data_IF_253573146643
#
_entry.id   IF_253573146643
#
_cell.length_a   1.000
_cell.length_b   1.000
_cell.length_c   1.000
_cell.angle_alpha   90.00
_cell.angle_beta   90.00
_cell.angle_gamma   90.00
#
_symmetry.space_group_name_H-M   'P 1'
#
loop_
_entity.id
_entity.type
_entity.pdbx_description
1 polymer ?
#
# COMPACT_ATOMS: atom_id res chain seq x y z
N UNK A 1 -11.96 8.26 -11.61
CA UNK A 1 -11.65 7.32 -10.58
C UNK A 1 -10.39 6.98 -10.40
N UNK A 2 -9.83 6.21 -11.13
CA UNK A 2 -8.84 4.86 -11.06
C UNK A 2 -7.17 6.30 -11.37
N UNK A 3 -7.38 6.56 -12.49
CA UNK A 3 -6.27 7.85 -12.86
C UNK A 3 -5.54 8.53 -11.67
N UNK A 4 -6.35 9.49 -11.64
CA UNK A 4 -6.30 10.47 -10.01
C UNK A 4 -5.38 9.50 -9.26
N UNK A 5 -6.19 8.49 -8.87
CA UNK A 5 -5.88 7.44 -7.47
C UNK A 5 -4.12 6.96 -8.31
N UNK A 6 -4.25 6.47 -9.39
CA UNK A 6 -2.78 5.70 -9.69
C UNK A 6 -1.62 6.55 -9.79
N UNK A 7 -2.40 8.20 -10.09
CA UNK A 7 -0.92 8.92 -10.38
C UNK A 7 -0.72 9.36 -8.78
N UNK A 8 -1.55 9.47 -7.54
CA UNK A 8 -1.19 9.08 -6.66
C UNK A 8 -0.20 8.51 -5.94
N UNK A 9 -0.64 7.10 -6.41
CA UNK A 9 0.30 6.08 -5.78
C UNK A 9 2.11 5.82 -6.32
N UNK A 10 1.69 6.14 -7.66
CA UNK A 10 3.11 6.95 -8.30
C UNK A 10 3.72 7.37 -7.66
N UNK A 11 3.42 8.95 -6.98
CA UNK A 11 3.87 9.95 -6.57
C UNK A 11 4.37 9.72 -5.39
N UNK A 12 3.26 9.33 -4.19
CA UNK A 12 3.45 8.63 -3.14
C UNK A 12 4.65 7.59 -2.98
N UNK A 13 5.04 6.66 -3.62
CA UNK A 13 6.56 5.89 -4.31
C UNK A 13 7.38 6.71 -4.35
N UNK A 14 7.49 7.64 -5.15
CA UNK A 14 8.74 8.53 -5.37
C UNK A 14 8.98 9.35 -4.37
N UNK A 15 8.47 9.09 -3.37
CA UNK A 15 8.63 10.07 -1.51
C UNK A 15 9.81 9.15 -1.41
N UNK A 16 9.70 8.20 -1.09
CA UNK A 16 10.37 6.89 -0.68
C UNK A 16 11.52 6.67 -1.36
N UNK A 17 11.92 6.80 -3.28
CA UNK A 17 12.98 7.19 -3.92
C UNK A 17 13.83 8.48 -3.45
N UNK A 18 13.00 9.32 -3.11
CA UNK A 18 13.57 10.51 -2.82
C UNK A 18 14.20 10.52 -2.26
N UNK A 19 13.61 10.30 -0.64
CA UNK A 19 14.68 9.73 0.60
C UNK A 19 15.78 9.13 0.44
N UNK A 20 15.73 7.69 -0.21
CA UNK A 20 16.85 7.15 -0.70
C UNK A 20 17.93 7.64 -1.65
N UNK A 21 17.76 8.45 -2.76
CA UNK A 21 18.53 9.02 -3.14
C UNK A 21 19.38 10.25 -2.57
N UNK A 22 18.43 11.41 -1.64
CA UNK A 22 19.00 12.33 -0.72
C UNK A 22 20.25 11.60 0.21
N UNK A 23 19.73 10.23 1.10
CA UNK A 23 20.56 9.65 1.80
C UNK A 23 21.51 8.76 1.18
N UNK A 24 21.50 8.33 -0.10
CA UNK A 24 22.49 8.00 -0.60
C UNK A 24 23.94 8.66 -0.94
N UNK A 25 23.33 10.07 -0.95
CA UNK A 25 24.54 11.09 -0.99
C UNK A 25 25.42 11.37 0.45
N UNK A 26 24.81 10.99 1.85
CA UNK A 26 25.02 10.90 3.10
C UNK A 26 26.00 10.21 3.58
N UNK A 27 26.00 8.53 2.83
CA UNK A 27 26.40 7.32 2.97
C UNK A 27 25.57 6.45 3.18
N UNK A 28 26.41 4.76 3.19
CA UNK A 28 26.04 3.46 3.08
C UNK A 28 25.28 3.37 4.28
N UNK A 29 25.43 3.48 5.02
CA UNK A 29 24.93 3.63 6.73
C UNK A 29 23.69 4.05 6.53
N UNK A 30 23.90 5.36 6.45
CA UNK A 30 22.40 6.37 6.29
C UNK A 30 21.22 5.58 5.36
N UNK A 31 21.80 4.84 4.02
CA UNK A 31 21.05 4.59 3.24
C UNK A 31 20.61 2.83 3.59
N UNK A 32 21.24 2.02 4.32
CA UNK A 32 20.98 0.89 4.77
C UNK A 32 20.26 1.19 5.73
N UNK A 33 20.45 2.15 6.89
CA UNK A 33 19.60 2.33 7.81
C UNK A 33 18.32 2.90 7.47
N UNK A 34 18.08 3.46 6.68
CA UNK A 34 16.72 4.40 5.94
C UNK A 34 15.79 2.62 5.50
N UNK A 35 16.27 2.17 4.87
CA UNK A 35 15.98 1.27 4.16
C UNK A 35 15.27 -0.17 5.33
N UNK A 36 15.94 -0.53 6.54
CA UNK A 36 15.33 -1.16 7.64
C UNK A 36 14.30 -0.07 8.25
N UNK A 37 14.78 0.97 8.49
CA UNK A 37 13.50 1.60 8.86
C UNK A 37 12.36 1.88 8.89
N UNK A 38 12.25 2.14 7.03
CA UNK A 38 11.12 2.07 6.15
C UNK A 38 10.65 0.48 6.48
N UNK A 39 11.06 -0.45 6.00
CA UNK A 39 10.32 -1.84 6.27
C UNK A 39 9.78 -2.04 7.01
N UNK A 40 10.11 -1.55 8.49
CA UNK A 40 9.61 -1.38 10.22
C UNK A 40 8.30 -0.29 10.13
N UNK A 41 8.00 0.63 9.59
CA UNK A 41 7.56 1.48 9.39
C UNK A 41 6.44 1.02 8.35
N UNK A 42 6.54 0.36 7.64
CA UNK A 42 6.03 0.32 6.55
C UNK A 42 5.11 -0.89 6.95
N UNK A 43 5.55 -1.74 8.06
CA UNK A 43 4.77 -2.69 8.62
C UNK A 43 3.38 -2.11 9.85
N UNK A 44 4.14 -1.10 10.36
CA UNK A 44 2.97 -0.08 10.75
C UNK A 44 2.22 0.09 10.32
N UNK A 45 3.00 0.83 9.00
CA UNK A 45 1.98 1.30 8.06
C UNK A 45 -0.05 0.83 7.47
N UNK A 46 0.84 -0.47 7.40
CA UNK A 46 0.30 -1.66 6.87
C UNK A 46 -1.36 -2.05 7.87
N UNK A 47 -1.33 -1.75 8.78
CA UNK A 47 -2.63 -2.26 9.99
C UNK A 47 -3.61 -0.30 9.72
N UNK A 48 -2.68 0.50 9.38
CA UNK A 48 -3.71 1.80 9.29
C UNK A 48 -4.62 1.54 7.42
N UNK A 49 -3.35 1.21 6.93
CA UNK A 49 -4.18 0.99 5.36
C UNK A 49 -5.25 -0.07 5.42
N UNK A 50 -5.28 -1.26 6.23
CA UNK A 50 -6.10 -2.00 6.18
C UNK A 50 -7.48 -1.56 7.13
N UNK A 51 -7.15 -1.05 7.80
CA UNK A 51 -8.49 0.29 8.36
C UNK A 51 -9.11 1.06 7.72
N UNK A 52 -8.27 1.75 7.03
CA UNK A 52 -8.47 2.72 5.87
C UNK A 52 -9.53 2.25 4.74
N UNK A 53 -9.30 0.64 4.22
CA UNK A 53 -10.40 0.06 3.11
C UNK A 53 -11.14 -0.18 3.50
N UNK A 54 -10.94 -0.52 4.75
CA UNK A 54 -12.57 -1.06 5.23
C UNK A 54 -13.27 -0.43 5.96
N UNK A 55 -13.03 1.13 5.77
CA UNK A 55 -14.02 2.27 6.34
C UNK A 55 -14.29 2.75 5.09
N UNK A 56 -13.62 2.87 4.08
CA UNK A 56 -13.50 3.30 2.50
C UNK A 56 -14.34 2.55 1.93
N UNK A 57 -14.79 1.25 1.94
CA UNK A 57 -16.23 0.39 1.42
C UNK A 57 -17.21 0.69 2.39
N UNK A 58 -17.20 0.81 3.57
CA UNK A 58 -18.33 1.68 4.27
C UNK A 58 -18.80 3.13 4.06
N UNK A 59 -17.70 3.81 3.35
CA UNK A 59 -18.17 5.27 3.10
C UNK A 59 -19.11 4.88 1.75
N UNK A 60 -18.27 4.22 0.92
CA UNK A 60 -18.63 4.26 -0.53
C UNK A 60 -19.91 3.50 -0.65
N UNK A 61 -20.66 2.03 0.45
CA UNK A 61 -21.98 1.67 0.41
C UNK A 61 -22.83 2.91 1.07
N UNK A 62 -22.25 3.40 1.94
CA UNK A 62 -23.47 4.90 2.70
C UNK A 62 -23.96 5.84 1.15
N UNK A 63 -22.68 6.50 0.39
CA UNK A 63 -22.30 6.98 -0.86
C UNK A 63 -23.22 6.53 -1.60
N UNK A 64 -23.54 4.80 -2.08
CA UNK A 64 -24.38 4.62 -2.80
C UNK A 64 -26.26 4.41 -2.38
N UNK A 65 -26.41 4.17 -0.82
CA UNK A 65 -27.29 4.16 -0.34
C UNK A 65 -28.00 5.51 -0.37
N UNK A 66 -27.38 6.94 -0.71
CA UNK A 66 -27.40 8.07 -0.72
C UNK A 66 -27.68 8.75 0.86
N UNK A 67 -27.08 7.66 1.84
CA UNK A 67 -27.05 8.40 3.02
C UNK A 67 -25.82 8.72 3.52
N UNK A 68 -26.06 10.49 2.90
CA UNK A 68 -24.56 11.07 2.90
C UNK A 68 -24.45 11.71 4.50
N UNK A 69 -25.54 11.77 5.30
CA UNK A 69 -25.02 12.46 6.89
C UNK A 69 -24.80 11.20 7.62
N UNK A 70 -24.21 9.78 7.46
CA UNK A 70 -23.77 8.85 7.94
C UNK A 70 -22.17 9.30 7.32
N UNK A 71 -21.94 9.75 6.71
CA UNK A 71 -20.33 9.43 6.02
C UNK A 71 -19.80 10.58 6.73
N UNK A 72 -19.36 12.06 7.05
CA UNK A 72 -18.42 12.41 8.04
C UNK A 72 -18.23 11.60 9.02
N UNK A 73 -19.59 11.53 9.90
CA UNK A 73 -19.93 10.31 11.05
C UNK A 73 -18.73 9.26 11.16
N UNK A 74 -18.47 8.59 9.89
CA UNK A 74 -17.86 7.08 9.77
C UNK A 74 -16.55 7.48 9.66
N UNK A 75 -16.21 8.56 9.27
CA UNK A 75 -14.77 9.07 8.47
C UNK A 75 -14.50 9.75 10.42
N UNK A 76 -14.89 10.50 11.02
CA UNK A 76 -14.33 11.18 12.23
C UNK A 76 -14.61 9.78 12.82
N UNK A 77 -14.66 9.21 12.99
CA UNK A 77 -14.75 8.20 14.33
C UNK A 77 -13.70 6.94 13.99
N UNK A 78 -13.40 6.95 12.37
CA UNK A 78 -12.06 6.17 12.38
C UNK A 78 -11.52 6.70 12.33
N UNK A 79 -10.95 8.69 12.46
CA UNK A 79 -9.90 9.42 12.91
C UNK A 79 -9.70 8.85 14.37
N UNK A 80 -10.59 8.44 15.28
CA UNK A 80 -10.53 8.55 16.37
C UNK A 80 -9.90 7.16 16.90
N UNK A 81 -10.47 6.15 16.05
CA UNK A 81 -9.82 4.85 16.15
C UNK A 81 -7.99 4.98 15.84
N UNK A 82 -7.99 5.90 14.63
CA UNK A 82 -6.58 6.00 13.88
C UNK A 82 -5.48 6.80 15.22
N UNK A 83 -5.72 7.26 16.11
CA UNK A 83 -5.51 8.60 16.78
C UNK A 83 -4.80 7.42 17.95
N UNK A 84 -5.95 6.72 18.23
CA UNK A 84 -5.57 5.71 19.56
C UNK A 84 -4.75 4.73 19.10
N UNK A 85 -5.09 4.32 17.91
CA UNK A 85 -4.25 3.08 17.15
C UNK A 85 -2.90 3.64 16.68
N UNK A 86 -2.59 4.71 16.65
CA UNK A 86 -0.89 5.54 16.43
C UNK A 86 0.08 5.44 17.71
N UNK A 87 -1.39 6.57 18.38
CA UNK A 87 -0.89 6.40 19.95
C UNK A 87 -0.34 5.17 20.58
N UNK A 88 -0.57 3.77 20.19
CA UNK A 88 -0.31 2.68 20.95
C UNK A 88 0.66 2.20 19.66
N UNK A 89 1.05 2.17 18.56
CA UNK A 89 2.06 1.92 17.97
C UNK A 89 3.64 2.53 18.33
N UNK A 90 2.61 4.42 18.16
CA UNK A 90 3.85 5.36 18.67
C UNK A 90 4.91 4.56 19.53
N UNK A 91 3.94 4.19 20.51
CA UNK A 91 4.56 3.87 22.15
C UNK A 91 5.03 2.63 21.90
N UNK A 92 5.00 1.45 21.15
CA UNK A 92 5.16 0.44 21.00
C UNK A 92 6.47 0.64 20.15
N UNK A 93 6.95 0.76 19.28
CA UNK A 93 7.59 1.51 18.58
C UNK A 93 8.77 2.19 19.12
N UNK A 94 8.82 3.03 20.07
CA UNK A 94 9.30 3.64 20.80
C UNK A 94 10.08 2.73 21.99
N UNK A 95 9.59 2.18 22.41
CA UNK A 95 10.03 1.11 23.74
C UNK A 95 10.46 -0.17 23.02
N UNK A 96 9.99 -1.09 21.93
CA UNK A 96 9.97 -2.35 21.16
C UNK A 96 11.30 -2.09 20.44
N UNK A 97 11.46 -1.08 19.31
CA UNK A 97 12.40 -0.74 18.29
C UNK A 97 13.60 -1.02 18.63
N UNK A 98 14.64 -0.43 19.61
CA UNK A 98 15.50 -0.48 20.02
C UNK A 98 16.07 -2.02 20.60
N UNK A 99 15.21 -3.30 21.07
CA UNK A 99 14.92 -4.16 21.78
C UNK A 99 15.26 -5.30 20.56
N UNK A 100 14.35 -5.15 19.47
CA UNK A 100 14.08 -5.73 18.15
C UNK A 100 15.20 -5.71 17.63
N UNK A 101 15.50 -4.58 17.38
CA UNK A 101 16.78 -4.35 16.08
C UNK A 101 17.93 -4.77 16.54
N UNK A 102 18.28 -4.45 18.13
CA UNK A 102 19.26 -5.08 18.26
C UNK A 102 19.84 -6.23 18.22
N UNK A 103 18.95 -7.41 18.08
CA UNK A 103 19.37 -8.74 17.79
C UNK A 103 19.39 -8.80 16.57
N UNK A 104 18.69 -7.98 15.74
CA UNK A 104 18.61 -8.35 13.92
C UNK A 104 19.59 -7.57 13.39
N UNK A 105 20.03 -5.77 13.46
CA UNK A 105 21.22 -5.65 12.82
C UNK A 105 22.37 -5.94 14.03
N UNK A 106 23.65 -6.56 12.57
CA UNK A 106 24.77 -6.93 13.22
C UNK A 106 25.75 -5.51 13.28
N UNK A 107 25.69 -4.53 12.73
CA UNK A 107 26.44 -3.80 12.34
C UNK A 107 25.55 -2.44 13.46
N UNK A 108 26.60 -2.35 14.50
CA UNK A 108 26.36 -1.23 15.55
C UNK A 108 26.32 0.66 15.04
N UNK A 109 26.67 0.37 13.66
CA UNK A 109 26.81 1.99 13.52
C UNK A 109 25.43 2.08 12.41
N UNK A 110 24.87 1.07 11.75
CA UNK A 110 23.57 0.97 11.16
C UNK A 110 22.66 0.64 12.03
N UNK A 111 22.52 -0.19 13.20
CA UNK A 111 21.81 -0.13 14.69
C UNK A 111 21.51 1.47 14.84
N UNK A 112 22.50 1.92 15.38
CA UNK A 112 22.07 3.37 16.19
C UNK A 112 21.58 4.29 15.26
N UNK A 113 22.02 4.22 13.60
CA UNK A 113 21.17 5.02 12.57
C UNK A 113 19.66 4.56 12.31
N UNK A 114 19.56 3.53 12.32
CA UNK A 114 18.09 3.00 12.59
C UNK A 114 17.09 3.27 13.20
N UNK A 115 17.93 2.94 14.89
CA UNK A 115 17.14 3.59 16.34
C UNK A 115 16.75 5.02 16.03
N UNK A 116 17.55 5.93 15.73
CA UNK A 116 17.20 7.58 15.33
C UNK A 116 16.31 7.81 13.97
N UNK A 117 16.82 7.21 13.29
CA UNK A 117 15.62 6.81 11.57
C UNK A 117 14.34 6.91 12.57
N UNK A 118 13.97 6.05 13.22
CA UNK A 118 12.73 5.52 13.62
C UNK A 118 11.84 6.58 14.83
N UNK A 119 13.46 6.72 15.91
CA UNK A 119 12.65 7.68 17.00
C UNK A 119 11.99 9.02 16.00
N UNK A 120 12.30 9.27 15.16
CA UNK A 120 12.07 10.56 14.17
C UNK A 120 11.00 10.02 13.07
N UNK A 121 11.09 9.46 12.55
CA UNK A 121 9.80 8.57 11.82
C UNK A 121 8.63 7.92 12.02
N UNK A 122 8.73 7.72 13.29
CA UNK A 122 7.38 7.08 14.12
C UNK A 122 6.28 8.92 14.29
N UNK A 123 6.92 9.62 14.83
CA UNK A 123 5.96 10.71 14.69
C UNK A 123 5.18 10.70 13.39
N UNK A 124 5.39 10.78 12.17
CA UNK A 124 4.67 10.60 11.14
C UNK A 124 3.65 9.47 11.34
N UNK A 125 3.49 8.76 11.99
CA UNK A 125 1.97 7.87 12.30
C UNK A 125 1.11 8.58 12.19
N UNK A 126 0.85 9.63 13.28
CA UNK A 126 -0.39 10.63 13.32
C UNK A 126 -0.74 11.14 13.00
N UNK A 127 0.12 11.59 11.51
CA UNK A 127 -0.59 12.14 10.43
C UNK A 127 -0.84 11.37 9.24
N UNK A 128 0.02 10.58 8.78
CA UNK A 128 -0.32 9.23 8.05
C UNK A 128 -1.54 8.03 7.95
N UNK A 129 -1.75 8.53 9.39
CA UNK A 129 -2.73 7.34 9.46
C UNK A 129 -4.38 7.90 9.65
N UNK A 130 -4.36 9.69 9.92
CA UNK A 130 -5.10 10.43 9.55
C UNK A 130 -5.42 10.67 8.28
N UNK A 131 -4.33 11.06 6.86
CA UNK A 131 -4.60 10.90 5.80
C UNK A 131 -4.99 9.83 5.10
N UNK A 132 -4.96 8.34 5.68
CA UNK A 132 -5.57 7.17 5.15
C UNK A 132 -6.83 7.11 5.73
N UNK A 133 -7.84 8.14 6.45
CA UNK A 133 -8.71 8.45 6.82
C UNK A 133 -9.57 9.49 5.97
N UNK A 134 -8.75 10.57 5.32
CA UNK A 134 -9.16 11.40 4.55
C UNK A 134 -9.31 10.38 3.08
N UNK A 135 -8.37 9.80 2.64
CA UNK A 135 -8.04 9.20 1.33
C UNK A 135 -9.06 8.11 1.75
N UNK A 136 -9.62 7.02 2.36
CA UNK A 136 -10.50 6.47 2.25
C UNK A 136 -11.80 7.09 1.83
N UNK A 137 -12.03 8.13 3.04
CA UNK A 137 -13.39 9.67 2.60
C UNK A 137 -13.20 9.51 1.30
N UNK A 138 -12.47 9.91 0.21
CA UNK A 138 -12.60 10.89 -1.15
C UNK A 138 -13.02 9.58 -2.36
N UNK A 139 -11.87 8.54 -1.36
CA UNK A 139 -12.51 7.23 -2.46
C UNK A 139 -13.90 6.93 -2.44
N UNK A 140 -14.72 6.69 -1.10
CA UNK A 140 -15.35 6.61 -0.86
C UNK A 140 -16.81 7.07 -1.26
N UNK A 141 -16.70 8.15 -1.56
CA UNK A 141 -17.19 9.22 -1.92
C UNK A 141 -16.85 9.37 -3.65
N UNK A 142 -16.13 8.49 -4.24
CA UNK A 142 -15.44 9.24 -5.74
C UNK A 142 -14.76 10.41 -6.13
N UNK A 143 -14.68 10.91 -5.28
CA UNK A 143 -13.63 12.77 -5.23
C UNK A 143 -12.30 12.20 -5.28
N UNK A 144 -11.73 11.49 -6.47
CA UNK A 144 -10.26 11.18 -6.38
C UNK A 144 -9.22 12.09 -6.53
N UNK A 145 -9.54 12.90 -8.02
CA UNK A 145 -8.79 13.98 -7.91
C UNK A 145 -7.78 14.70 -6.90
N UNK A 146 -8.30 15.15 -6.00
CA UNK A 146 -7.75 15.70 -4.63
C UNK A 146 -6.73 14.81 -4.14
N UNK A 147 -6.85 13.58 -4.32
CA UNK A 147 -5.63 12.70 -4.09
C UNK A 147 -4.13 13.36 -4.66
N UNK A 148 -4.28 13.02 -6.17
CA UNK A 148 -3.46 13.72 -6.62
C UNK A 148 -2.20 14.94 -6.19
N UNK A 149 -3.60 15.84 -6.29
CA UNK A 149 -3.27 17.29 -5.74
C UNK A 149 -2.12 17.02 -4.30
N UNK A 150 -2.81 16.27 -3.87
CA UNK A 150 -2.54 15.92 -1.88
C UNK A 150 -0.98 15.50 -2.04
N UNK A 151 -0.80 14.39 -3.16
CA UNK A 151 -0.16 13.93 -3.29
C UNK A 151 1.57 14.56 -3.66
N UNK A 152 1.23 15.71 -4.75
CA UNK A 152 2.14 16.83 -5.10
C UNK A 152 2.20 17.47 -4.09
N UNK A 153 1.34 17.79 -3.51
CA UNK A 153 1.92 18.92 -2.43
C UNK A 153 2.66 18.49 -1.25
N UNK A 154 2.60 16.85 -0.95
CA UNK A 154 3.23 16.39 -0.50
C UNK A 154 4.98 15.44 -0.78
N UNK A 155 5.21 15.47 -2.07
CA UNK A 155 6.23 14.97 -2.56
C UNK A 155 7.37 16.41 -2.96
N UNK A 156 6.56 17.30 -3.31
CA UNK A 156 7.34 18.64 -2.98
C UNK A 156 7.82 19.33 -1.82
N UNK A 157 6.52 18.92 -0.85
CA UNK A 157 6.87 19.65 0.76
C UNK A 157 8.31 18.54 1.36
N UNK A 158 8.13 17.11 1.03
CA UNK A 158 9.07 16.07 1.10
C UNK A 158 10.80 16.59 0.62
N UNK A 159 10.51 17.02 -1.09
CA UNK A 159 11.84 17.19 -1.68
C UNK A 159 12.40 18.69 -1.04
N UNK A 160 11.85 19.55 -0.24
CA UNK A 160 12.22 20.62 0.15
C UNK A 160 13.22 20.77 1.48
N UNK A 161 11.86 19.62 2.41
CA UNK A 161 12.55 19.26 3.80
C UNK A 161 13.79 18.78 3.81
N UNK A 162 13.47 17.37 2.69
CA UNK A 162 14.67 16.69 2.80
C UNK A 162 16.26 17.58 2.28
N UNK A 163 15.75 18.33 1.08
CA UNK A 163 17.25 19.13 0.72
C UNK A 163 17.82 20.13 2.30
N UNK A 164 16.89 21.05 2.79
CA UNK A 164 17.03 21.47 3.95
C UNK A 164 17.80 20.77 5.26
N UNK A 165 17.31 19.85 5.92
CA UNK A 165 17.41 19.10 7.06
C UNK A 165 18.51 17.78 6.76
N UNK A 166 18.54 17.38 5.58
CA UNK A 166 19.32 16.23 5.56
C UNK A 166 21.29 17.08 5.44
N UNK A 167 21.13 18.10 4.08
CA UNK A 167 22.08 18.89 4.06
C UNK A 167 22.63 20.15 5.52
N UNK A 168 22.01 20.68 5.47
CA UNK A 168 22.02 21.60 6.74
C UNK A 168 21.98 22.76 6.00
N UNK A 169 20.76 23.15 4.70
CA UNK A 169 20.57 24.31 3.97
C UNK A 169 19.34 25.14 4.53
N UNK A 170 19.22 26.58 4.04
CA UNK A 170 18.50 27.49 4.23
C UNK A 170 18.52 27.31 5.52
N UNK A 171 19.65 28.01 6.49
CA UNK A 171 19.70 28.02 8.11
C UNK A 171 19.06 27.26 8.86
N UNK A 172 18.97 25.81 8.25
CA UNK A 172 18.40 24.57 8.96
C UNK A 172 20.32 23.94 9.45
N UNK A 173 20.37 23.06 10.93
CA UNK A 173 21.52 22.47 10.88
C UNK A 173 21.57 20.96 10.39
N UNK A 174 22.44 20.46 9.92
CA UNK A 174 22.75 19.42 9.08
C UNK A 174 22.44 18.24 9.90
N UNK A 175 21.30 17.61 9.98
CA UNK A 175 20.35 16.46 10.38
C UNK A 175 20.86 15.01 9.97
N UNK A 176 21.30 14.83 8.86
CA UNK A 176 21.70 13.84 7.85
C UNK A 176 20.37 12.68 8.15
N UNK A 177 20.51 11.47 8.70
CA UNK A 177 19.10 10.87 8.69
C UNK A 177 18.23 10.91 9.28
N UNK A 178 18.41 11.84 10.59
CA UNK A 178 17.36 12.14 11.10
C UNK A 178 16.60 12.76 10.28
N UNK A 179 17.05 14.32 9.68
CA UNK A 179 16.97 14.75 8.92
C UNK A 179 16.01 14.03 7.76
N UNK A 180 16.54 13.17 7.41
CA UNK A 180 15.17 12.57 6.24
C UNK A 180 13.78 11.89 7.03
N UNK A 181 14.32 11.70 8.07
CA UNK A 181 12.94 10.94 9.04
C UNK A 181 11.62 12.28 9.45
N UNK A 182 12.53 13.11 9.83
CA UNK A 182 11.78 14.45 10.45
C UNK A 182 10.83 15.31 9.03
N UNK A 183 12.06 15.21 7.66
CA UNK A 183 11.24 15.64 6.81
C UNK A 183 10.08 14.68 6.12
N UNK A 184 10.04 13.59 6.04
CA UNK A 184 9.06 12.95 6.09
C UNK A 184 7.73 12.77 7.11
N UNK A 185 7.98 13.20 8.13
CA UNK A 185 7.14 13.19 9.20
C UNK A 185 6.44 14.42 8.99
N UNK A 186 7.34 15.64 8.58
CA UNK A 186 6.69 16.95 8.23
C UNK A 186 6.03 17.18 7.04
N UNK A 187 6.16 16.51 5.96
CA UNK A 187 5.14 16.41 4.48
C UNK A 187 4.20 15.65 4.92
N UNK A 188 4.16 14.32 5.44
CA UNK A 188 2.73 13.65 6.10
C UNK A 188 1.82 14.96 6.95
N UNK A 189 2.07 15.86 7.77
CA UNK A 189 1.46 16.94 8.72
C UNK A 189 1.41 18.11 7.66
N UNK A 190 2.39 18.07 6.47
CA UNK A 190 1.50 19.42 5.41
C UNK A 190 0.54 18.57 4.63
N UNK A 191 0.23 17.24 3.83
CA UNK A 191 -0.29 16.33 3.51
C UNK A 191 -2.04 16.66 4.23
N UNK A 192 -2.12 16.15 5.76
CA UNK A 192 -2.63 16.20 6.09
C UNK A 192 -3.50 17.39 6.51
N UNK A 193 -2.70 18.44 6.35
CA UNK A 193 -3.12 20.14 6.73
C UNK A 193 -3.84 20.35 5.44
N UNK A 194 -3.36 20.50 4.11
CA UNK A 194 -3.95 20.32 2.81
C UNK A 194 -5.73 19.65 3.19
N UNK A 195 -5.53 18.50 3.63
CA UNK A 195 -7.14 17.71 3.73
C UNK A 195 -7.85 18.42 4.22
N UNK A 196 -7.65 18.95 5.38
CA UNK A 196 -8.24 19.20 6.28
C UNK A 196 -8.76 20.70 5.92
N UNK A 197 -7.91 21.48 5.31
CA UNK A 197 -8.39 23.07 4.73
C UNK A 197 -9.35 22.56 3.12
N UNK A 198 -8.57 21.54 2.51
CA UNK A 198 -9.81 21.39 1.48
C UNK A 198 -11.00 20.91 2.00
N UNK A 199 -11.06 20.29 2.58
CA UNK A 199 -12.28 19.37 2.59
C UNK A 199 -13.16 20.65 3.85
N UNK A 200 -12.87 21.69 4.41
CA UNK A 200 -13.34 22.49 5.28
C UNK A 200 -14.12 23.48 4.13
N UNK A 201 -13.34 23.83 3.20
CA UNK A 201 -13.70 24.87 2.12
C UNK A 201 -14.73 24.20 1.25
N UNK A 202 -14.54 23.04 0.77
CA UNK A 202 -14.76 22.41 -0.20
C UNK A 202 -16.14 21.48 -0.18
N UNK A 203 -16.19 20.44 1.55
CA UNK A 203 -17.13 19.69 1.77
C UNK A 203 -18.64 20.56 1.50
N UNK A 204 -19.66 19.93 1.59
CA UNK A 204 -21.02 20.15 1.76
C UNK A 204 -21.50 20.02 3.79
N UNK A 205 -20.89 20.71 4.20
CA UNK A 205 -21.12 19.99 5.80
C UNK A 205 -22.52 19.93 6.33
N UNK A 206 -23.63 19.94 5.49
CA UNK A 206 -24.82 19.56 5.77
C UNK A 206 -25.02 18.49 5.19
N UNK A 207 -25.05 18.18 4.18
CA UNK A 207 -25.10 16.86 3.10
C UNK A 207 -24.11 15.85 3.73
N UNK A 208 -23.45 15.64 4.16
CA UNK A 208 -21.94 14.77 4.33
C UNK A 208 -21.93 14.30 6.05
N UNK A 209 -23.12 15.53 7.18
CA UNK A 209 -23.09 15.46 8.52
C UNK A 209 -22.03 15.84 8.99
N UNK A 210 -20.94 16.89 9.00
CA UNK A 210 -20.51 17.23 9.16
C UNK A 210 -20.36 17.65 10.79
N UNK A 211 -21.44 18.60 10.96
CA UNK A 211 -22.19 19.42 11.93
C UNK A 211 -22.07 17.96 13.47
N UNK A 212 -22.70 16.60 13.23
CA UNK A 212 -22.45 15.95 14.20
C UNK A 212 -21.63 14.61 13.90
N UNK A 213 -20.62 15.00 13.39
CA UNK A 213 -19.75 13.83 13.24
C UNK A 213 -18.65 13.23 14.29
N UNK A 214 -18.53 14.61 15.00
CA UNK A 214 -17.39 14.98 16.35
C UNK A 214 -17.88 14.14 17.45
N UNK A 215 -19.75 13.98 17.32
CA UNK A 215 -19.94 13.22 18.89
C UNK A 215 -19.35 11.71 18.64
N UNK A 216 -18.53 11.01 20.01
CA UNK A 216 -18.02 9.81 20.07
C UNK A 216 -19.42 9.25 19.90
N UNK A 217 -19.13 8.00 19.03
CA UNK A 217 -20.54 6.89 18.77
C UNK A 217 -19.65 5.47 18.69
N UNK A 218 -19.69 4.93 19.72
CA UNK A 218 -19.08 3.78 19.93
C UNK A 218 -19.59 2.34 19.21
N UNK A 219 -20.94 2.33 18.97
CA UNK A 219 -21.55 1.40 17.87
C UNK A 219 -20.88 1.57 16.70
N UNK A 220 -21.02 2.85 15.89
CA UNK A 220 -20.65 3.07 14.84
C UNK A 220 -19.11 2.73 14.70
N UNK A 221 -18.08 2.54 15.05
CA UNK A 221 -17.00 2.23 15.80
C UNK A 221 -16.79 0.71 15.50
N UNK A 222 -17.80 -0.17 16.76
CA UNK A 222 -18.05 -1.57 16.49
C UNK A 222 -17.90 -1.99 15.28
N UNK A 223 -19.44 -1.01 14.27
CA UNK A 223 -19.60 -1.81 13.21
C UNK A 223 -18.30 -1.50 12.07
N UNK A 224 -17.35 -0.88 12.32
CA UNK A 224 -16.45 -0.28 11.62
C UNK A 224 -15.48 -1.40 11.26
N UNK A 225 -15.08 -1.99 12.94
CA UNK A 225 -14.35 -2.68 13.06
C UNK A 225 -14.28 -3.77 12.80
N UNK A 226 -15.84 -4.18 12.57
CA UNK A 226 -16.27 -5.56 12.34
C UNK A 226 -15.49 -5.96 11.07
N UNK A 227 -15.89 -4.88 9.99
CA UNK A 227 -15.60 -5.18 8.45
C UNK A 227 -13.88 -4.70 8.37
N UNK A 228 -13.21 -3.55 9.30
CA UNK A 228 -12.41 -3.25 9.18
C UNK A 228 -11.12 -3.68 9.95
N UNK A 229 -11.51 -4.55 10.72
CA UNK A 229 -10.71 -5.75 11.54
C UNK A 229 -9.96 -6.79 10.45
N UNK A 230 -10.85 -7.21 9.84
CA UNK A 230 -10.39 -8.72 8.88
C UNK A 230 -9.69 -7.79 7.79
N UNK A 231 -9.41 -6.73 7.30
CA UNK A 231 -8.25 -6.24 6.39
C UNK A 231 -6.99 -5.71 7.10
N UNK A 232 -7.15 -4.97 8.29
CA UNK A 232 -6.03 -4.65 8.89
C UNK A 232 -5.42 -5.97 9.28
N UNK A 233 -5.70 -7.68 9.65
CA UNK A 233 -4.96 -8.44 9.61
C UNK A 233 -4.36 -9.05 8.83
N UNK A 234 -5.16 -8.71 7.55
CA UNK A 234 -5.17 -9.44 6.33
C UNK A 234 -3.97 -8.52 5.65
N UNK A 235 -4.19 -7.21 5.82
CA UNK A 235 -2.77 -6.17 5.39
C UNK A 235 -1.16 -6.68 5.49
N UNK A 236 -1.32 -7.27 6.83
CA UNK A 236 -0.88 -6.83 7.69
C UNK A 236 -0.11 -8.82 7.21
N UNK A 237 -0.93 -9.46 7.13
CA UNK A 237 0.05 -10.46 6.98
C UNK A 237 0.19 -10.97 5.80
N UNK A 238 -0.05 -10.35 5.07
CA UNK A 238 0.27 -10.68 3.31
C UNK A 238 1.34 -9.89 3.19
N UNK A 239 2.04 -8.44 3.71
CA UNK A 239 3.08 -8.25 3.50
C UNK A 239 4.04 -8.85 4.23
N UNK A 240 4.01 -9.99 5.54
CA UNK A 240 4.78 -10.42 5.99
C UNK A 240 4.95 -11.74 5.40
N UNK A 241 3.91 -12.31 4.82
CA UNK A 241 4.62 -13.43 3.75
C UNK A 241 5.43 -13.38 2.76
N UNK A 242 4.71 -11.70 1.73
CA UNK A 242 5.69 -10.92 0.84
C UNK A 242 7.17 -11.62 1.26
N UNK A 243 7.63 -10.68 3.13
CA UNK A 243 8.82 -10.79 2.87
C UNK A 243 9.37 -12.04 2.84
N UNK A 244 8.50 -12.83 3.73
CA UNK A 244 9.58 -14.08 3.83
C UNK A 244 9.75 -14.97 2.30
N UNK A 245 9.03 -14.54 1.25
CA UNK A 245 9.36 -14.91 0.07
C UNK A 245 11.34 -14.58 -0.84
N UNK A 246 11.16 -13.07 0.30
CA UNK A 246 12.96 -12.38 0.15
C UNK A 246 13.64 -13.28 0.92
N UNK A 247 13.46 -13.80 2.25
CA UNK A 247 13.99 -14.25 2.79
C UNK A 247 14.73 -15.67 2.05
N UNK A 248 13.56 -16.46 1.38
CA UNK A 248 13.22 -17.31 1.01
C UNK A 248 14.42 -17.58 -0.49
N UNK A 249 14.93 -16.21 -1.07
CA UNK A 249 15.83 -15.83 -1.90
C UNK A 249 16.88 -15.71 -1.38
N UNK A 250 16.75 -15.34 -0.57
CA UNK A 250 18.25 -15.28 0.33
C UNK A 250 19.09 -16.49 0.25
N UNK A 251 18.67 -17.22 0.67
CA UNK A 251 19.27 -18.87 0.90
C UNK A 251 19.34 -19.12 -0.47
N UNK A 252 19.46 -18.66 -1.70
CA UNK A 252 20.06 -19.11 -2.69
C UNK A 252 21.41 -18.48 -3.28
N UNK A 253 21.37 -17.22 -2.12
CA UNK A 253 22.91 -16.75 -2.31
C UNK A 253 23.17 -15.03 -2.50
N UNK A 254 23.97 -14.38 -2.85
CA UNK A 254 23.46 -12.75 -2.77
C UNK A 254 23.40 -11.98 -4.66
N UNK A 255 23.46 -13.36 -5.39
CA UNK A 255 23.49 -12.77 -6.62
C UNK A 255 21.60 -12.81 -7.12
N UNK A 256 21.25 -13.83 -6.74
CA UNK A 256 19.71 -14.24 -6.61
C UNK A 256 19.23 -13.23 -5.78
N UNK A 257 19.24 -12.61 -5.25
CA UNK A 257 18.51 -11.31 -3.91
C UNK A 257 18.83 -9.93 -4.82
N UNK A 258 20.54 -9.71 -5.62
CA UNK A 258 20.41 -8.97 -5.90
C UNK A 258 19.30 -8.70 -7.65
N UNK A 259 19.18 -9.70 -8.53
CA UNK A 259 18.38 -10.04 -9.21
C UNK A 259 16.75 -9.64 -8.80
N UNK A 260 16.34 -10.32 -7.84
CA UNK A 260 15.31 -10.37 -7.08
C UNK A 260 14.75 -8.74 -6.67
N UNK A 261 15.74 -7.84 -6.14
CA UNK A 261 15.45 -6.82 -5.76
C UNK A 261 15.50 -5.65 -7.27
N UNK A 262 15.53 -5.75 -7.94
CA UNK A 262 15.74 -5.21 -9.26
C UNK A 262 14.32 -5.77 -10.03
N UNK A 263 13.83 -6.72 -10.09
CA UNK A 263 12.57 -7.43 -10.44
C UNK A 263 11.70 -6.59 -9.62
N UNK A 264 11.57 -6.74 -8.36
CA UNK A 264 10.83 -6.14 -7.62
C UNK A 264 10.48 -4.83 -7.45
N UNK A 265 11.36 -4.05 -7.79
CA UNK A 265 11.39 -2.35 -7.91
C UNK A 265 10.26 -2.51 -9.25
N UNK A 266 11.09 -3.05 -10.49
CA UNK A 266 9.99 -2.74 -11.37
C UNK A 266 8.63 -3.43 -11.47
N UNK A 267 8.75 -4.57 -10.44
CA UNK A 267 7.05 -5.05 -10.54
C UNK A 267 6.19 -4.34 -9.43
N UNK A 268 6.68 -3.43 -8.68
CA UNK A 268 5.92 -2.45 -7.53
C UNK A 268 5.61 -1.38 -8.52
N UNK A 269 6.00 -0.80 -9.56
CA UNK A 269 5.31 0.04 -10.69
C UNK A 269 4.23 -0.51 -10.99
N UNK A 270 4.38 -1.47 -11.68
CA UNK A 270 2.94 -2.16 -12.21
C UNK A 270 1.93 -2.49 -11.42
N UNK A 271 2.43 -2.87 -9.81
CA UNK A 271 1.39 -3.30 -8.43
C UNK A 271 0.67 -2.23 -8.51
N UNK A 272 1.23 -1.15 -8.43
CA UNK A 272 0.84 0.60 -8.10
C UNK A 272 -0.23 0.38 -9.23
N UNK A 273 -0.29 0.23 -10.40
CA UNK A 273 -1.01 0.44 -11.81
C UNK A 273 -2.30 -0.46 -10.96
N UNK A 274 -2.23 -1.55 -10.89
CA UNK A 274 -3.52 -2.56 -10.56
C UNK A 274 -4.03 -2.04 -9.39
N UNK A 275 -3.33 -2.12 -8.45
CA UNK A 275 -3.93 -1.92 -7.31
C UNK A 275 -4.73 -0.39 -6.82
N UNK A 276 -4.61 0.78 -7.80
CA UNK A 276 -5.16 1.65 -7.94
C UNK A 276 -6.49 1.41 -8.94
N UNK A 277 -6.56 0.81 -9.89
CA UNK A 277 -7.76 0.15 -10.34
C UNK A 277 -8.77 -1.13 -9.66
N UNK A 278 -8.04 -2.04 -8.91
CA UNK A 278 -8.61 -2.71 -8.14
C UNK A 278 -9.09 -1.98 -6.61
N UNK A 279 -8.36 -0.82 -6.32
CA UNK A 279 -9.83 -0.38 -5.20
C UNK A 279 -10.40 0.58 -5.54
N UNK A 280 -10.33 1.24 -6.75
CA UNK A 280 -11.50 1.87 -7.34
C UNK A 280 -12.48 0.94 -7.85
N UNK A 281 -12.39 -0.40 -8.11
CA UNK A 281 -13.54 -1.26 -8.42
C UNK A 281 -14.06 -1.65 -6.92
N UNK A 282 -13.16 -2.08 -5.99
CA UNK A 282 -14.10 -2.28 -5.01
C UNK A 282 -14.89 -0.91 -4.18
N UNK A 283 -14.60 0.45 -4.01
CA UNK A 283 -15.08 1.09 -4.05
C UNK A 283 -16.49 1.24 -5.04
N UNK A 284 -16.53 1.31 -6.18
CA UNK A 284 -17.57 1.30 -7.47
C UNK A 284 -18.67 0.23 -6.86
N UNK A 285 -17.90 -0.77 -7.12
CA UNK A 285 -19.14 -2.05 -6.30
C UNK A 285 -19.65 -1.70 -5.23
N UNK A 286 -18.96 -1.56 -4.07
CA UNK A 286 -19.98 -0.89 -2.67
C UNK A 286 -20.62 0.06 -2.93
N UNK A 287 -20.63 1.25 -3.90
CA UNK A 287 -21.40 2.66 -4.04
C UNK A 287 -22.78 1.40 -4.94
N UNK A 288 -22.49 0.81 -6.18
CA UNK A 288 -23.56 0.11 -6.50
C UNK A 288 -24.70 -0.75 -5.97
N UNK A 289 -23.65 -1.78 -4.88
CA UNK A 289 -24.70 -2.11 -4.04
C UNK A 289 -25.33 -1.36 -2.89
N UNK A 290 -24.74 -0.40 -2.82
CA UNK A 290 -25.54 0.79 -2.36
C UNK A 290 -26.62 1.66 -2.88
N UNK A 291 -26.06 1.46 -3.87
CA UNK A 291 -27.85 1.99 -4.80
C UNK A 291 -28.27 1.23 -5.45
N UNK A 292 -28.40 -0.05 -4.77
CA UNK A 292 -29.35 -1.04 -5.51
C UNK A 292 -28.72 -1.71 -6.42
N UNK A 293 -28.30 -1.74 -7.37
CA UNK A 293 -27.71 -2.18 -8.62
C UNK A 293 -26.41 -3.50 -8.51
N UNK A 294 -26.90 -4.44 -7.79
CA UNK A 294 -25.94 -5.49 -7.42
C UNK A 294 -25.73 -6.36 -8.77
N UNK A 295 -26.41 -6.14 -9.90
CA UNK A 295 -26.51 -6.65 -11.40
C UNK A 295 -24.97 -6.30 -12.24
N UNK A 296 -24.67 -4.97 -11.58
CA UNK A 296 -23.75 -4.70 -12.45
C UNK A 296 -21.98 -4.67 -11.85
N UNK A 297 -22.13 -5.97 -11.10
CA UNK A 297 -20.68 -6.09 -10.55
C UNK A 297 -19.71 -6.10 -11.32
N UNK A 298 -20.45 -7.89 -12.38
CA UNK A 298 -19.07 -8.07 -13.23
C UNK A 298 -18.47 -7.44 -14.21
N UNK A 299 -19.92 -6.41 -14.65
CA UNK A 299 -19.55 -5.72 -15.68
C UNK A 299 -18.46 -4.27 -15.18
N UNK A 300 -18.80 -4.11 -14.06
CA UNK A 300 -18.07 -3.17 -13.29
C UNK A 300 -16.05 -3.86 -13.22
N UNK A 301 -16.61 -5.08 -12.56
CA UNK A 301 -15.15 -5.72 -12.70
C UNK A 301 -14.49 -5.94 -13.96
N UNK A 302 -15.37 -6.34 -15.44
CA UNK A 302 -15.03 -6.24 -16.28
C UNK A 302 -14.30 -4.81 -17.19
N UNK A 303 -15.11 -3.81 -16.86
CA UNK A 303 -14.81 -2.66 -17.34
C UNK A 303 -13.54 -2.15 -16.73
N UNK A 304 -13.21 -2.09 -15.44
CA UNK A 304 -12.02 -2.14 -14.93
C UNK A 304 -10.87 -3.06 -15.09
N UNK A 305 -10.76 -3.99 -15.48
CA UNK A 305 -10.11 -4.69 -16.10
C UNK A 305 -9.77 -4.51 -17.30
N UNK A 306 -10.65 -4.01 -18.46
CA UNK A 306 -10.06 -3.91 -20.13
C UNK A 306 -9.10 -2.39 -19.62
N UNK A 307 -9.52 -1.54 -18.79
CA UNK A 307 -8.60 -0.03 -18.11
C UNK A 307 -7.56 -0.58 -18.01
N UNK A 308 -7.54 -1.10 -17.09
CA UNK A 308 -6.17 -1.95 -16.48
C UNK A 308 -5.08 -2.70 -17.33
N UNK A 309 -5.99 -3.45 -18.10
CA UNK A 309 -4.83 -3.57 -19.51
C UNK A 309 -4.51 -2.60 -20.81
N UNK A 310 -5.52 -1.89 -21.21
CA UNK A 310 -5.26 -0.79 -21.77
C UNK A 310 -3.86 0.03 -21.29
N UNK A 311 -3.43 -0.06 -19.96
CA UNK A 311 -2.16 0.63 -19.45
C UNK A 311 -1.34 -0.36 -19.27
N UNK A 312 -1.58 -1.58 -18.80
CA UNK A 312 -0.77 -2.28 -18.66
C UNK A 312 -0.04 -2.65 -19.70
N UNK A 313 -0.69 -3.27 -20.51
CA UNK A 313 -0.12 -3.98 -21.96
C UNK A 313 1.10 -3.35 -22.67
N UNK A 314 0.87 -2.18 -23.09
CA UNK A 314 1.67 -1.18 -23.34
C UNK A 314 3.18 -1.16 -23.02
N UNK A 315 3.05 -0.97 -21.21
CA UNK A 315 4.23 -1.33 -20.33
C UNK A 315 4.63 -2.33 -20.35
N UNK A 316 4.08 -3.68 -20.43
CA UNK A 316 4.63 -4.48 -20.71
C UNK A 316 5.46 -4.87 -21.78
N UNK A 317 4.67 -5.04 -22.77
CA UNK A 317 4.93 -4.68 -24.12
C UNK A 317 6.83 -4.02 -24.29
N UNK A 318 6.66 -2.97 -23.70
CA UNK A 318 7.94 -1.70 -23.39
C UNK A 318 9.18 -2.38 -22.69
N UNK A 319 8.67 -3.42 -21.60
CA UNK A 319 9.43 -3.69 -21.01
C UNK A 319 9.92 -5.33 -21.72
N UNK A 320 8.71 -5.73 -21.69
CA UNK A 320 9.59 -7.13 -22.75
C UNK A 320 10.74 -7.18 -24.00
N UNK A 321 10.25 -5.82 -25.11
CA UNK A 321 11.04 -5.58 -26.64
C UNK A 321 12.63 -4.72 -25.76
N UNK A 322 12.63 -4.39 -24.61
CA UNK A 322 13.52 -3.34 -24.22
C UNK A 322 13.74 -3.48 -22.92
N UNK A 323 14.06 -4.61 -22.15
CA UNK A 323 14.29 -5.12 -20.92
C UNK A 323 15.69 -4.62 -20.59
N UNK A 324 16.75 -4.63 -21.47
CA UNK A 324 18.26 -4.08 -20.94
C UNK A 324 18.25 -2.71 -20.44
N UNK A 325 17.26 -1.37 -21.83
CA UNK A 325 16.99 -0.10 -20.95
C UNK A 325 16.53 0.08 -19.58
N UNK A 326 15.87 -0.61 -19.58
CA UNK A 326 15.06 -0.54 -17.95
C UNK A 326 15.89 -1.13 -17.21
N UNK A 327 16.58 -2.29 -17.36
CA UNK A 327 17.49 -2.68 -16.30
C UNK A 327 18.47 -2.29 -15.75
N UNK A 328 18.94 -1.57 -16.97
CA UNK A 328 20.68 -0.50 -16.88
C UNK A 328 20.15 0.75 -15.83
N UNK A 329 18.55 1.15 -15.78
CA UNK A 329 18.43 2.34 -14.63
C UNK A 329 18.40 1.77 -13.45
N UNK A 330 18.80 0.35 -13.23
CA UNK A 330 19.16 -0.09 -11.74
C UNK A 330 20.41 -0.27 -11.19
N UNK A 331 21.15 -0.87 -12.12
CA UNK A 331 22.17 -1.21 -12.36
C UNK A 331 23.17 -1.23 -13.67
N UNK A 332 24.58 -0.94 -13.24
CA UNK A 332 25.45 -0.64 -14.38
C UNK A 332 26.23 -2.39 -14.81
N UNK A 333 26.10 -3.27 -13.41
CA UNK A 333 26.39 -4.69 -13.93
C UNK A 333 26.04 -5.73 -15.28
N UNK A 334 26.94 -5.16 -16.56
CA UNK A 334 26.41 -6.90 -17.17
C UNK A 334 25.40 -7.82 -17.02
N UNK A 335 26.63 -8.51 -15.97
CA UNK A 335 26.04 -10.04 -15.76
C UNK A 335 24.45 -9.85 -15.20
N UNK A 336 24.49 -8.59 -14.32
CA UNK A 336 22.98 -8.79 -13.33
C UNK A 336 22.18 -8.22 -14.47
N UNK A 337 22.39 -7.46 -15.42
CA UNK A 337 21.53 -7.01 -16.01
C UNK A 337 20.66 -8.73 -16.86
N UNK A 338 22.30 -9.02 -17.47
CA UNK A 338 21.56 -10.54 -18.27
C UNK A 338 20.93 -11.57 -17.68
N UNK A 339 21.15 -11.70 -16.26
CA UNK A 339 20.96 -13.22 -15.13
C UNK A 339 19.09 -12.00 -14.55
N UNK A 340 18.98 -10.92 -14.79
CA UNK A 340 17.71 -10.55 -14.67
C UNK A 340 16.64 -10.19 -15.70
N UNK A 341 17.28 -10.48 -17.14
CA UNK A 341 15.71 -10.67 -18.17
C UNK A 341 14.99 -11.37 -18.24
N UNK A 342 15.28 -12.89 -17.99
CA UNK A 342 14.69 -14.40 -17.60
C UNK A 342 13.32 -13.54 -16.47
N UNK A 343 13.72 -13.24 -15.37
CA UNK A 343 13.07 -13.05 -14.16
C UNK A 343 11.90 -11.69 -14.58
N UNK A 344 12.54 -10.88 -15.71
CA UNK A 344 11.52 -10.01 -16.16
C UNK A 344 10.47 -10.39 -16.77
N UNK A 345 10.66 -11.06 -17.96
CA UNK A 345 9.76 -12.18 -18.21
C UNK A 345 8.51 -12.90 -17.66
N UNK A 346 9.10 -13.41 -16.68
CA UNK A 346 8.21 -14.47 -15.78
C UNK A 346 7.56 -13.41 -14.88
N UNK A 347 7.78 -12.23 -13.90
CA UNK A 347 6.98 -11.47 -13.36
C UNK A 347 6.59 -10.18 -14.40
N UNK A 348 6.70 -10.26 -15.33
CA UNK A 348 5.49 -9.67 -16.78
C UNK A 348 4.43 -10.29 -16.86
N UNK A 349 4.55 -11.84 -16.89
CA UNK A 349 3.82 -12.59 -16.96
C UNK A 349 2.84 -12.55 -15.85
N UNK A 350 3.46 -12.57 -14.90
CA UNK A 350 2.67 -13.13 -13.63
C UNK A 350 1.88 -11.70 -13.47
N UNK A 351 2.06 -10.38 -13.96
CA UNK A 351 1.64 -9.24 -13.25
C UNK A 351 0.33 -9.06 -14.48
N UNK A 352 -0.05 -9.76 -15.58
CA UNK A 352 -1.86 -10.21 -16.29
C UNK A 352 -2.06 -10.80 -15.28
N UNK A 353 -1.17 -11.86 -14.40
CA UNK A 353 -2.81 -12.61 -13.86
C UNK A 353 -2.95 -11.78 -12.32
N UNK A 354 -2.16 -11.01 -12.04
CA UNK A 354 -2.37 -10.29 -10.96
C UNK A 354 -3.42 -9.43 -11.39
N UNK A 355 -3.41 -9.01 -12.40
CA UNK A 355 -4.76 -7.96 -12.47
C UNK A 355 -5.98 -8.18 -12.40
N UNK A 356 -6.32 -9.27 -12.99
CA UNK A 356 -7.84 -9.79 -12.82
C UNK A 356 -8.06 -10.87 -10.71
N UNK A 357 -6.89 -11.05 -10.52
CA UNK A 357 -6.86 -11.28 -9.12
C UNK A 357 -7.12 -10.59 -8.19
N UNK A 358 -6.05 -8.80 -7.98
CA UNK A 358 -6.70 -8.37 -7.07
C UNK A 358 -8.15 -7.32 -7.52
N UNK A 359 -8.73 -6.88 -9.05
CA UNK A 359 -9.59 -6.72 -8.51
C UNK A 359 -11.08 -7.88 -8.46
N UNK A 360 -11.05 -8.50 -8.94
CA UNK A 360 -12.11 -9.65 -8.16
C UNK A 360 -12.30 -9.65 -6.77
N UNK A 361 -10.65 -9.72 -5.83
CA UNK A 361 -10.63 -9.82 -4.70
C UNK A 361 -10.93 -8.91 -3.93
N UNK A 362 -10.61 -7.26 -4.68
CA UNK A 362 -11.13 -5.89 -3.88
C UNK A 362 -12.51 -5.55 -4.56
N UNK A 363 -13.54 -6.26 -5.53
CA UNK A 363 -14.90 -6.62 -5.69
C UNK A 363 -15.29 -7.56 -4.67
N UNK A 364 -14.97 -8.73 -4.20
CA UNK A 364 -15.51 -9.02 -2.86
C UNK A 364 -15.66 -8.44 -1.96
N UNK A 365 -13.97 -7.55 -1.23
CA UNK A 365 -14.33 -6.75 -0.46
C UNK A 365 -15.54 -5.45 -0.40
N UNK A 366 -15.44 -5.06 -1.79
CA UNK A 366 -16.50 -4.16 -1.74
C UNK A 366 -17.64 -4.41 -1.98
N UNK A 367 -18.06 -5.81 -1.70
CA UNK A 367 -19.21 -6.56 -1.17
C UNK A 367 -19.72 -6.40 0.16
N UNK A 368 -18.56 -5.90 1.08
CA UNK A 368 -18.44 -5.75 2.52
C UNK A 368 -18.70 -7.15 2.99
N UNK A 369 -18.00 -7.80 2.35
CA UNK A 369 -17.55 -9.68 3.03
C UNK A 369 -15.85 -9.47 3.13
N UNK A 370 -15.67 -8.48 3.51
CA UNK A 370 -14.23 -8.33 4.49
C UNK A 370 -13.82 -9.91 5.12
N UNK A 371 -14.35 -10.54 5.98
CA UNK A 371 -13.93 -11.82 6.52
C UNK A 371 -14.16 -12.81 5.63
N UNK A 372 -14.70 -13.18 4.11
CA UNK A 372 -14.64 -14.14 3.08
C UNK A 372 -13.60 -13.79 2.24
N UNK A 373 -12.66 -12.31 1.89
CA UNK A 373 -12.12 -11.69 1.41
C UNK A 373 -10.80 -11.99 2.54
N UNK A 374 -10.60 -11.94 3.50
CA UNK A 374 -9.84 -12.45 4.61
C UNK A 374 -9.56 -13.95 4.29
N UNK A 375 -10.66 -15.02 4.22
CA UNK A 375 -10.30 -16.07 4.18
C UNK A 375 -10.00 -16.58 2.91
N UNK A 376 -10.36 -16.23 1.85
CA UNK A 376 -9.57 -16.53 0.78
C UNK A 376 -8.41 -15.98 0.46
N UNK A 377 -8.06 -14.82 1.10
CA UNK A 377 -6.14 -14.47 1.21
C UNK A 377 -5.40 -15.59 1.61
N UNK A 378 -5.92 -15.91 2.69
CA UNK A 378 -5.08 -16.59 3.52
C UNK A 378 -4.79 -18.31 3.24
N UNK A 379 -6.20 -18.80 2.46
CA UNK A 379 -5.93 -19.65 1.68
C UNK A 379 -5.25 -19.38 0.75
N UNK A 380 -5.12 -18.46 -0.04
CA UNK A 380 -4.24 -17.88 -1.12
C UNK A 380 -2.95 -18.12 -0.91
N UNK A 381 -2.44 -17.12 0.28
CA UNK A 381 -0.98 -17.49 0.92
C UNK A 381 -0.56 -18.77 1.26
N UNK A 382 -1.50 -19.61 2.08
CA UNK A 382 -0.98 -20.71 2.41
C UNK A 382 -0.42 -21.59 1.30
N UNK A 383 -0.99 -21.73 0.29
CA UNK A 383 -0.80 -22.24 -1.01
C UNK A 383 0.52 -22.08 -1.54
N UNK A 384 0.88 -19.93 -1.03
CA UNK A 384 2.06 -19.47 -1.86
C UNK A 384 3.18 -20.34 -1.07
N UNK A 385 3.05 -19.86 0.19
CA UNK A 385 4.03 -20.16 1.43
C UNK A 385 4.26 -21.98 0.97
N UNK A 386 3.79 -22.75 0.97
CA UNK A 386 3.40 -23.80 0.56
C UNK A 386 4.79 -24.22 -0.89
N UNK A 387 4.34 -23.24 -1.85
CA UNK A 387 5.15 -23.34 -3.41
C UNK A 387 6.51 -22.19 -3.16
N UNK A 388 6.71 -21.54 -2.48
CA UNK A 388 8.02 -21.06 -1.56
C UNK A 388 8.88 -22.46 -1.29
N UNK A 389 8.40 -23.06 0.14
CA UNK A 389 9.31 -24.11 1.03
C UNK A 389 9.67 -24.79 -0.12
N UNK A 390 8.65 -25.80 -1.07
CA UNK A 390 9.13 -26.88 -2.00
C UNK A 390 9.29 -26.15 -2.85
N UNK A 391 8.96 -25.12 -3.52
CA UNK A 391 9.61 -24.95 -4.93
C UNK A 391 11.33 -24.17 -4.93
N UNK A 392 11.05 -23.19 -4.14
CA UNK A 392 12.33 -22.51 -3.57
C UNK A 392 13.72 -22.85 -2.59
N UNK A 393 12.90 -23.58 -1.53
CA UNK A 393 13.92 -24.04 -0.44
C UNK A 393 14.17 -25.13 -0.74
N UNK A 394 13.62 -26.06 -1.37
CA UNK A 394 13.87 -27.38 -0.74
C UNK A 394 14.32 -27.79 -2.65
N UNK A 395 14.05 -27.31 -3.89
CA UNK A 395 14.80 -27.35 -4.90
C UNK A 395 15.74 -26.48 -5.20
N UNK A 396 16.06 -25.53 -4.93
CA UNK A 396 16.75 -24.46 -4.91
C UNK A 396 16.88 -23.62 -6.59
N UNK A 397 15.65 -23.82 -7.21
CA UNK A 397 15.75 -23.37 -9.18
C UNK A 397 16.32 -22.08 -9.39
N UNK A 398 16.67 -21.46 -10.76
CA UNK A 398 17.01 -20.34 -10.98
C UNK A 398 15.88 -19.24 -10.48
N UNK A 399 16.20 -17.97 -10.42
CA UNK A 399 15.49 -17.03 -10.06
C UNK A 399 14.45 -16.78 -10.67
N UNK A 400 14.45 -16.94 -11.97
CA UNK A 400 13.50 -16.63 -13.04
C UNK A 400 11.98 -17.77 -12.23
N UNK A 401 12.23 -18.90 -12.39
CA UNK A 401 11.50 -19.93 -11.69
C UNK A 401 10.69 -19.87 -10.47
N UNK A 402 11.71 -18.99 -9.54
CA UNK A 402 11.08 -18.94 -7.96
C UNK A 402 10.11 -17.83 -8.49
N UNK A 403 9.94 -16.83 -9.58
CA UNK A 403 9.18 -15.57 -9.69
C UNK A 403 7.91 -16.38 -10.09
N UNK A 404 7.86 -17.55 -10.50
CA UNK A 404 6.39 -18.67 -10.90
C UNK A 404 5.48 -18.71 -9.73
N UNK A 405 5.58 -18.23 -8.28
CA UNK A 405 5.13 -18.46 -7.57
C UNK A 405 4.13 -17.95 -7.19
N UNK A 406 4.19 -16.17 -8.06
CA UNK A 406 3.43 -15.07 -7.71
C UNK A 406 1.91 -15.59 -9.01
N UNK A 407 2.05 -16.67 -10.05
CA UNK A 407 1.59 -17.04 -10.84
C UNK A 407 0.40 -17.73 -9.80
N UNK A 408 1.33 -18.48 -8.80
CA UNK A 408 0.15 -19.42 -8.01
C UNK A 408 -0.78 -19.01 -7.53
N UNK A 409 0.46 -18.08 -6.74
CA UNK A 409 -0.78 -17.32 -5.56
C UNK A 409 -2.21 -16.55 -6.47
N UNK A 410 -1.65 -15.78 -7.72
CA UNK A 410 -2.55 -14.99 -8.60
C UNK A 410 -3.78 -15.85 -8.57
N UNK A 411 -3.36 -17.07 -9.46
CA UNK A 411 -4.75 -18.10 -10.23
C UNK A 411 -5.18 -18.67 -8.98
N UNK A 412 -4.76 -18.70 -7.83
CA UNK A 412 -5.43 -19.46 -6.46
C UNK A 412 -6.38 -18.57 -6.16
N UNK A 413 -5.90 -16.59 -5.74
CA UNK A 413 -6.99 -16.12 -5.61
C UNK A 413 -7.76 -15.91 -6.54
N UNK A 414 -7.88 -15.50 -8.09
CA UNK A 414 -9.01 -15.68 -8.66
C UNK A 414 -9.74 -16.90 -8.93
N UNK A 415 -9.58 -18.10 -9.15
CA UNK A 415 -10.60 -19.23 -8.69
C UNK A 415 -11.23 -19.00 -7.56
N UNK A 416 -10.81 -18.66 -6.24
CA UNK A 416 -11.49 -18.58 -4.99
C UNK A 416 -12.51 -17.48 -5.34
N UNK A 417 -11.89 -16.08 -5.66
CA UNK A 417 -12.48 -15.41 -5.83
C UNK A 417 -14.02 -15.36 -7.00
N UNK A 418 -13.35 -15.74 -8.24
CA UNK A 418 -14.68 -15.84 -9.11
C UNK A 418 -15.67 -16.85 -8.56
N UNK A 419 -15.74 -18.31 -7.84
CA UNK A 419 -16.53 -19.00 -7.60
C UNK A 419 -17.51 -18.32 -6.29
N UNK A 420 -16.80 -17.70 -5.77
CA UNK A 420 -17.17 -16.49 -4.75
C UNK A 420 -18.41 -15.84 -5.18
N UNK A 421 -17.77 -14.83 -5.89
CA UNK A 421 -18.98 -13.91 -6.56
C UNK A 421 -19.44 -14.76 -7.60
N UNK A 422 -19.43 -15.73 -8.14
CA UNK A 422 -20.44 -16.46 -8.55
C UNK A 422 -21.72 -17.04 -7.76
N UNK A 423 -21.25 -17.55 -7.17
CA UNK A 423 -22.14 -18.24 -6.06
C UNK A 423 -23.32 -16.96 -5.45
N UNK A 424 -22.90 -16.02 -5.64
CA UNK A 424 -24.08 -14.95 -4.95
C UNK A 424 -24.11 -14.94 -3.11
N UNK A 425 -23.43 -15.37 -2.41
CA UNK A 425 -23.30 -15.67 -1.13
C UNK A 425 -23.04 -14.34 -0.70
N UNK A 426 -22.95 -13.56 -1.57
CA UNK A 426 -22.65 -11.66 -0.88
C UNK A 426 -24.02 -10.58 -0.80
N UNK A 427 -24.80 -11.29 -1.47
CA UNK A 427 -25.56 -10.71 -1.66
C UNK A 427 -26.89 -10.01 -0.91
N UNK A 428 -27.11 -9.46 0.16
CA UNK A 428 -28.16 -9.12 1.01
C UNK A 428 -26.91 -8.74 2.24
N UNK A 429 -26.10 -8.85 2.17
CA UNK A 429 -24.87 -8.66 3.17
C UNK A 429 -25.34 -6.80 3.79
N UNK A 430 -25.50 -6.69 4.89
CA UNK A 430 -25.52 -5.20 5.72
C UNK A 430 -23.76 -4.79 5.60
N UNK A 431 -23.43 -3.67 6.26
CA UNK A 431 -22.54 -2.72 6.09
C UNK A 431 -23.03 -1.54 6.82
#
# INVERSE_FOLDING_TARGET
MSYPLMISLIIEHMIGLTDAVFLGRVGDVALGACALGGVYYMAMFMLAFGFGFGAQIIIARRNGERRYNRIAPTMVQGCYFMLVLAVALFAASQYFSPIILRDIIESPQVYGATVDYLHWRTYGIFFSFLCVMFRAYYVGITQTKILTVNSIVMLLSNVALNYCLIFGKGGFPAAGIAGAAIASSVSEAVSLLFFIIYTSMTADKRKYGFRRAFTLRPHLLKGMLSISGWTMVQSFISVSIWFIFFLAIEHLGERPLAVTNIVRNISALLIMVISAFATTAGALISNQIGAGEQRCLFKTCGMTLKLTYAILIPLLIILCLFPEPVLRAFTDSPSLIAASVNSVYVMASSTLIMAPSFILFNAISGTGNTKAGFIMEMISLAVYTAVIYYGIIRLKPDVALCWFSEHVYGVTLIILAWWYLKSGKWRGKKV
#
